data_IF_885115080092
#
_entry.id   IF_885115080092
#
_cell.length_a   1.000
_cell.length_b   1.000
_cell.length_c   1.000
_cell.angle_alpha   90.00
_cell.angle_beta   90.00
_cell.angle_gamma   90.00
#
_symmetry.space_group_name_H-M   'P 1'
#
loop_
_entity.id
_entity.type
_entity.pdbx_description
1 polymer ?
2 non-polymer ?
3 non-polymer ?
4 non-polymer ?
5 non-polymer ?
6 non-polymer ?
7 water ?
#
# COMPACT_ATOMS: atom_id res chain seq x y z
N UNK A 1 -16.81 -28.77 26.04
CA UNK A 1 -18.28 -28.64 25.79
C UNK A 1 -18.70 -29.15 24.42
N UNK A 2 -19.98 -29.46 24.28
CA UNK A 2 -20.53 -30.06 23.07
C UNK A 2 -21.10 -29.05 22.07
N UNK A 3 -20.90 -27.76 22.34
CA UNK A 3 -21.39 -26.71 21.46
C UNK A 3 -20.25 -26.09 20.63
N UNK A 4 -19.06 -26.04 21.23
CA UNK A 4 -17.93 -25.35 20.64
C UNK A 4 -16.78 -26.32 20.39
N UNK A 5 -16.54 -26.65 19.13
CA UNK A 5 -15.35 -27.41 18.74
C UNK A 5 -14.14 -26.48 18.79
N UNK A 6 -13.05 -26.98 19.37
CA UNK A 6 -11.85 -26.18 19.54
C UNK A 6 -11.40 -26.15 20.99
N UNK A 7 -10.46 -25.26 21.33
CA UNK A 7 -9.88 -24.24 20.44
C UNK A 7 -8.85 -24.80 19.45
N UNK A 8 -8.72 -24.13 18.32
CA UNK A 8 -7.71 -24.46 17.32
C UNK A 8 -6.69 -23.35 17.18
N UNK A 9 -5.46 -23.72 16.84
CA UNK A 9 -4.38 -22.77 16.61
C UNK A 9 -4.61 -21.99 15.31
N UNK A 10 -3.95 -20.81 15.16
CA UNK A 10 -3.87 -20.16 13.85
C UNK A 10 -3.44 -21.14 12.76
N UNK A 11 -4.18 -21.16 11.65
CA UNK A 11 -3.93 -22.10 10.56
C UNK A 11 -4.55 -21.65 9.24
N UNK A 12 -4.08 -22.25 8.14
CA UNK A 12 -4.69 -22.09 6.84
C UNK A 12 -5.58 -23.30 6.57
N UNK A 13 -6.86 -23.04 6.32
CA UNK A 13 -7.84 -24.11 6.13
C UNK A 13 -8.96 -23.69 5.17
N UNK A 14 -9.60 -24.68 4.58
CA UNK A 14 -10.77 -24.45 3.76
C UNK A 14 -11.98 -25.00 4.51
N UNK A 15 -12.64 -24.13 5.31
CA UNK A 15 -13.69 -24.63 6.19
C UNK A 15 -14.89 -25.17 5.43
N UNK A 16 -15.66 -26.07 6.06
CA UNK A 16 -16.91 -26.45 5.41
C UNK A 16 -17.93 -25.32 5.57
N UNK A 17 -18.97 -25.35 4.73
CA UNK A 17 -20.00 -24.33 4.77
C UNK A 17 -20.94 -24.57 5.94
N UNK A 18 -21.71 -23.55 6.30
CA UNK A 18 -22.67 -23.61 7.41
C UNK A 18 -22.00 -23.80 8.79
N UNK A 19 -20.73 -23.42 8.90
CA UNK A 19 -20.04 -23.40 10.18
C UNK A 19 -19.47 -22.01 10.48
N UNK A 20 -19.82 -21.48 11.65
CA UNK A 20 -19.24 -20.25 12.14
C UNK A 20 -17.85 -20.49 12.68
N UNK A 21 -16.91 -19.65 12.24
CA UNK A 21 -15.56 -19.65 12.78
C UNK A 21 -15.52 -18.53 13.82
N UNK A 22 -15.66 -18.89 15.10
CA UNK A 22 -15.61 -17.92 16.19
C UNK A 22 -14.16 -17.61 16.53
N UNK A 23 -13.76 -16.37 16.28
CA UNK A 23 -12.37 -15.96 16.38
C UNK A 23 -12.14 -15.20 17.69
N UNK A 24 -10.99 -15.45 18.32
CA UNK A 24 -10.63 -14.79 19.57
C UNK A 24 -9.27 -14.09 19.49
N UNK A 25 -9.21 -12.92 18.81
CA UNK A 25 -7.95 -12.18 18.66
C UNK A 25 -7.47 -11.53 19.95
N UNK A 26 -6.18 -11.19 19.99
CA UNK A 26 -5.57 -10.59 21.17
C UNK A 26 -5.21 -9.12 20.94
N UNK A 27 -4.22 -8.88 20.09
CA UNK A 27 -3.75 -7.53 19.80
C UNK A 27 -4.32 -7.03 18.46
N UNK A 28 -4.21 -5.72 18.23
CA UNK A 28 -4.63 -5.09 16.97
C UNK A 28 -3.89 -5.68 15.77
N UNK A 29 -4.59 -5.78 14.64
CA UNK A 29 -3.99 -6.30 13.42
C UNK A 29 -4.97 -7.08 12.57
N UNK A 30 -4.44 -7.92 11.69
CA UNK A 30 -5.26 -8.80 10.85
C UNK A 30 -5.71 -10.00 11.66
N UNK A 31 -7.03 -10.16 11.78
CA UNK A 31 -7.66 -11.28 12.48
C UNK A 31 -7.67 -12.52 11.60
N UNK A 32 -8.08 -12.33 10.35
CA UNK A 32 -8.34 -13.41 9.41
C UNK A 32 -8.41 -12.86 7.99
N UNK A 33 -7.97 -13.66 7.03
CA UNK A 33 -8.06 -13.32 5.61
C UNK A 33 -8.52 -14.52 4.81
N UNK A 34 -9.20 -14.26 3.70
CA UNK A 34 -9.66 -15.32 2.81
C UNK A 34 -9.91 -14.82 1.41
N UNK A 35 -9.81 -15.72 0.45
CA UNK A 35 -9.97 -15.36 -0.96
C UNK A 35 -10.50 -16.53 -1.80
N UNK A 36 -11.24 -16.21 -2.85
CA UNK A 36 -11.62 -17.18 -3.87
C UNK A 36 -10.66 -17.18 -5.06
N UNK A 37 -9.61 -16.34 -4.98
CA UNK A 37 -8.59 -16.16 -6.03
C UNK A 37 -9.13 -15.60 -7.35
N UNK A 38 -10.34 -15.05 -7.32
CA UNK A 38 -10.99 -14.57 -8.54
C UNK A 38 -11.39 -13.11 -8.45
N UNK A 39 -12.31 -12.79 -7.53
CA UNK A 39 -12.90 -11.46 -7.44
C UNK A 39 -13.23 -11.05 -6.00
N UNK A 40 -12.67 -11.77 -5.04
CA UNK A 40 -12.87 -11.46 -3.63
C UNK A 40 -11.60 -11.76 -2.84
N UNK A 41 -10.99 -10.71 -2.31
CA UNK A 41 -9.90 -10.82 -1.35
C UNK A 41 -10.40 -10.12 -0.11
N UNK A 42 -10.70 -10.92 0.91
CA UNK A 42 -11.44 -10.45 2.06
C UNK A 42 -10.63 -10.68 3.33
N UNK A 43 -10.65 -9.69 4.22
CA UNK A 43 -9.96 -9.80 5.51
C UNK A 43 -10.68 -9.00 6.58
N UNK A 44 -10.37 -9.30 7.84
CA UNK A 44 -10.88 -8.53 8.97
C UNK A 44 -9.72 -8.00 9.80
N UNK A 45 -9.72 -6.68 10.03
CA UNK A 45 -8.71 -6.07 10.88
C UNK A 45 -9.33 -5.65 12.22
N UNK A 46 -8.50 -5.65 13.26
CA UNK A 46 -8.92 -5.25 14.59
C UNK A 46 -8.20 -3.97 14.99
N UNK A 47 -8.97 -3.00 15.48
CA UNK A 47 -8.42 -1.72 15.92
C UNK A 47 -8.83 -1.45 17.37
N UNK A 48 -7.84 -1.06 18.18
CA UNK A 48 -8.06 -0.72 19.59
C UNK A 48 -8.92 0.55 19.74
N UNK A 49 -9.52 0.77 20.93
CA UNK A 49 -10.28 2.01 21.15
C UNK A 49 -9.44 3.28 20.98
N UNK A 50 -10.12 4.39 20.69
CA UNK A 50 -9.53 5.73 20.61
C UNK A 50 -8.37 5.89 19.63
N UNK A 51 -8.57 5.42 18.40
CA UNK A 51 -7.58 5.61 17.34
C UNK A 51 -8.06 6.69 16.36
N UNK A 52 -7.35 7.81 16.36
CA UNK A 52 -7.61 8.89 15.43
C UNK A 52 -7.10 8.50 14.04
N UNK A 53 -7.76 9.02 13.01
CA UNK A 53 -7.45 8.69 11.62
C UNK A 53 -5.95 8.67 11.37
N UNK A 54 -5.48 7.54 10.83
CA UNK A 54 -4.08 7.32 10.59
C UNK A 54 -3.92 6.21 9.55
N UNK A 55 -2.82 6.27 8.81
CA UNK A 55 -2.42 5.18 7.96
C UNK A 55 -1.73 4.09 8.78
N UNK A 56 -2.13 2.84 8.57
CA UNK A 56 -1.49 1.70 9.20
C UNK A 56 -1.16 0.66 8.16
N UNK A 57 -0.04 -0.04 8.36
CA UNK A 57 0.38 -1.10 7.46
C UNK A 57 -0.11 -2.44 7.98
N UNK A 58 -0.81 -3.16 7.12
CA UNK A 58 -1.27 -4.50 7.43
C UNK A 58 -0.69 -5.52 6.46
N UNK A 59 -0.33 -6.69 6.98
CA UNK A 59 0.13 -7.79 6.15
C UNK A 59 -1.07 -8.59 5.63
N UNK A 60 -1.48 -8.27 4.42
CA UNK A 60 -2.65 -8.90 3.81
C UNK A 60 -2.21 -9.71 2.60
N UNK A 61 -2.42 -11.02 2.68
CA UNK A 61 -2.07 -11.98 1.63
C UNK A 61 -0.60 -11.94 1.23
N UNK A 62 0.26 -11.70 2.23
CA UNK A 62 1.70 -11.78 2.04
C UNK A 62 2.35 -10.53 1.52
N UNK A 63 1.63 -9.40 1.55
CA UNK A 63 2.17 -8.09 1.15
C UNK A 63 1.76 -6.99 2.14
N UNK A 64 2.56 -5.94 2.22
CA UNK A 64 2.23 -4.77 3.03
C UNK A 64 1.16 -3.93 2.35
N UNK A 65 0.07 -3.68 3.08
CA UNK A 65 -1.04 -2.87 2.59
C UNK A 65 -1.29 -1.74 3.57
N UNK A 66 -1.26 -0.51 3.07
CA UNK A 66 -1.46 0.68 3.88
C UNK A 66 -2.93 1.10 3.81
N UNK A 67 -3.59 1.08 4.96
CA UNK A 67 -5.00 1.45 5.04
C UNK A 67 -5.20 2.63 5.97
N UNK A 68 -6.12 3.51 5.58
CA UNK A 68 -6.51 4.64 6.42
C UNK A 68 -7.62 4.18 7.36
N UNK A 69 -7.31 4.12 8.65
CA UNK A 69 -8.24 3.59 9.63
C UNK A 69 -8.48 4.54 10.78
N UNK A 70 -9.62 4.36 11.45
CA UNK A 70 -9.91 5.07 12.68
C UNK A 70 -10.88 4.27 13.54
N UNK A 71 -10.79 4.48 14.85
CA UNK A 71 -11.76 3.99 15.81
C UNK A 71 -12.09 5.11 16.79
N UNK A 72 -13.19 5.80 16.56
CA UNK A 72 -13.62 6.90 17.42
C UNK A 72 -14.30 6.45 18.71
N UNK A 73 -14.54 5.14 18.85
CA UNK A 73 -15.09 4.61 20.09
C UNK A 73 -14.11 4.79 21.25
N UNK A 74 -14.62 5.36 22.34
CA UNK A 74 -13.82 5.59 23.53
C UNK A 74 -13.58 4.33 24.34
N UNK A 75 -14.43 3.32 24.15
CA UNK A 75 -14.46 2.15 25.04
C UNK A 75 -14.37 0.80 24.32
N UNK A 76 -14.74 0.76 23.05
CA UNK A 76 -14.87 -0.51 22.33
C UNK A 76 -13.87 -0.71 21.21
N UNK A 77 -13.43 -1.96 21.05
CA UNK A 77 -12.58 -2.35 19.95
C UNK A 77 -13.39 -2.37 18.66
N UNK A 78 -12.71 -2.26 17.53
CA UNK A 78 -13.38 -2.17 16.24
C UNK A 78 -12.85 -3.19 15.25
N UNK A 79 -13.74 -4.06 14.80
CA UNK A 79 -13.44 -4.97 13.70
C UNK A 79 -13.93 -4.31 12.43
N UNK A 80 -13.08 -4.29 11.41
CA UNK A 80 -13.46 -3.81 10.09
C UNK A 80 -13.20 -4.90 9.06
N UNK A 81 -14.20 -5.17 8.24
CA UNK A 81 -14.00 -6.05 7.10
C UNK A 81 -13.42 -5.26 5.93
N UNK A 82 -12.49 -5.89 5.26
CA UNK A 82 -11.73 -5.25 4.21
C UNK A 82 -11.83 -6.11 2.97
N UNK A 83 -12.14 -5.48 1.82
CA UNK A 83 -12.46 -6.21 0.60
C UNK A 83 -11.88 -5.57 -0.65
N UNK A 84 -11.24 -6.38 -1.49
CA UNK A 84 -10.93 -5.97 -2.85
C UNK A 84 -11.45 -6.99 -3.86
N UNK A 85 -11.94 -6.50 -4.99
CA UNK A 85 -12.63 -7.34 -5.97
C UNK A 85 -11.79 -7.69 -7.19
N UNK A 86 -10.58 -7.13 -7.25
CA UNK A 86 -9.61 -7.43 -8.29
C UNK A 86 -8.23 -7.60 -7.61
N UNK A 87 -7.39 -8.51 -8.12
CA UNK A 87 -6.08 -8.72 -7.47
C UNK A 87 -5.19 -7.47 -7.44
N UNK A 88 -5.44 -6.51 -8.32
CA UNK A 88 -4.60 -5.32 -8.46
C UNK A 88 -5.26 -4.06 -7.89
N UNK A 89 -6.49 -4.20 -7.38
CA UNK A 89 -7.26 -3.08 -6.88
C UNK A 89 -7.00 -2.70 -5.44
N UNK A 90 -7.89 -1.86 -4.91
CA UNK A 90 -7.82 -1.34 -3.55
C UNK A 90 -8.85 -2.00 -2.62
N UNK A 91 -8.47 -2.14 -1.36
CA UNK A 91 -9.40 -2.60 -0.32
C UNK A 91 -10.31 -1.46 0.11
N UNK A 92 -11.60 -1.78 0.21
CA UNK A 92 -12.57 -0.88 0.85
C UNK A 92 -13.01 -1.47 2.19
N UNK A 93 -13.52 -0.60 3.06
CA UNK A 93 -13.91 -0.99 4.42
C UNK A 93 -15.44 -1.12 4.56
N UNK A 94 -15.87 -2.20 5.20
CA UNK A 94 -17.30 -2.52 5.36
C UNK A 94 -17.59 -3.23 6.68
N UNK A 95 -18.86 -3.25 7.07
CA UNK A 95 -19.37 -4.05 8.17
C UNK A 95 -18.61 -3.93 9.48
N UNK A 96 -18.43 -2.72 9.96
CA UNK A 96 -17.72 -2.48 11.21
C UNK A 96 -18.45 -3.12 12.38
N UNK A 97 -17.69 -3.77 13.27
CA UNK A 97 -18.23 -4.23 14.54
C UNK A 97 -17.53 -3.51 15.68
N UNK A 98 -18.31 -2.82 16.49
CA UNK A 98 -17.83 -2.24 17.73
C UNK A 98 -18.08 -3.22 18.87
N UNK A 99 -17.00 -3.68 19.49
CA UNK A 99 -17.03 -4.87 20.32
C UNK A 99 -16.33 -4.68 21.67
N UNK A 100 -16.97 -5.16 22.73
CA UNK A 100 -16.35 -5.23 24.07
C UNK A 100 -15.69 -6.60 24.33
N UNK A 101 -16.39 -7.72 24.03
CA UNK A 101 -15.78 -9.05 24.22
C UNK A 101 -14.55 -9.33 23.34
N UNK A 102 -14.42 -8.61 22.23
CA UNK A 102 -13.32 -8.81 21.26
C UNK A 102 -13.39 -10.17 20.57
N UNK A 103 -14.60 -10.68 20.37
CA UNK A 103 -14.79 -11.91 19.60
C UNK A 103 -15.38 -11.57 18.24
N UNK A 104 -14.92 -12.27 17.22
CA UNK A 104 -15.45 -12.11 15.87
C UNK A 104 -15.86 -13.47 15.33
N UNK A 105 -16.62 -13.47 14.22
CA UNK A 105 -17.07 -14.71 13.62
C UNK A 105 -17.27 -14.58 12.11
N UNK A 106 -17.01 -15.65 11.38
CA UNK A 106 -17.08 -15.69 9.93
C UNK A 106 -17.66 -17.03 9.47
N UNK A 107 -18.46 -17.03 8.40
CA UNK A 107 -19.08 -18.25 7.87
C UNK A 107 -19.27 -18.20 6.36
N UNK A 108 -18.99 -19.33 5.70
CA UNK A 108 -19.37 -19.54 4.30
C UNK A 108 -20.79 -20.11 4.24
N UNK A 109 -21.72 -19.35 3.68
CA UNK A 109 -23.10 -19.82 3.56
C UNK A 109 -23.82 -19.25 2.34
N UNK A 110 -24.56 -20.12 1.64
CA UNK A 110 -25.33 -19.83 0.42
C UNK A 110 -24.88 -18.61 -0.42
N UNK A 111 -23.71 -18.74 -1.04
CA UNK A 111 -23.21 -17.74 -1.98
C UNK A 111 -22.48 -16.58 -1.33
N UNK A 112 -22.29 -16.64 -0.01
CA UNK A 112 -21.82 -15.50 0.76
C UNK A 112 -20.78 -15.84 1.81
N UNK A 113 -20.03 -14.82 2.21
CA UNK A 113 -19.25 -14.87 3.44
C UNK A 113 -19.95 -14.01 4.47
N UNK A 114 -20.37 -14.63 5.58
CA UNK A 114 -21.06 -13.90 6.65
C UNK A 114 -20.09 -13.47 7.75
N UNK A 115 -20.31 -12.28 8.29
CA UNK A 115 -19.58 -11.79 9.45
C UNK A 115 -20.55 -11.06 10.37
N UNK A 116 -20.05 -10.52 11.47
CA UNK A 116 -20.88 -9.72 12.36
C UNK A 116 -20.58 -8.23 12.22
N UNK A 117 -21.59 -7.40 12.44
CA UNK A 117 -21.47 -5.95 12.40
C UNK A 117 -22.41 -5.27 13.39
N UNK A 118 -22.18 -3.98 13.64
CA UNK A 118 -23.01 -3.22 14.56
C UNK A 118 -22.23 -2.92 15.83
N UNK A 119 -22.93 -2.91 16.96
CA UNK A 119 -22.36 -2.56 18.25
C UNK A 119 -22.83 -3.55 19.30
N UNK A 120 -21.89 -4.22 19.96
CA UNK A 120 -22.22 -5.14 21.04
C UNK A 120 -22.79 -4.33 22.23
N UNK A 121 -23.78 -4.91 22.96
CA UNK A 121 -24.32 -6.27 22.90
C UNK A 121 -25.49 -6.47 21.92
N UNK A 122 -25.56 -5.65 20.87
CA UNK A 122 -26.67 -5.73 19.92
C UNK A 122 -26.21 -5.98 18.48
N UNK A 123 -25.12 -6.73 18.34
CA UNK A 123 -24.54 -7.00 17.02
C UNK A 123 -25.40 -7.95 16.20
N UNK A 124 -25.42 -7.73 14.89
CA UNK A 124 -26.12 -8.62 13.97
C UNK A 124 -25.15 -9.17 12.93
N UNK A 125 -25.65 -10.00 12.03
CA UNK A 125 -24.83 -10.58 10.96
C UNK A 125 -24.90 -9.71 9.71
N UNK A 126 -23.87 -9.82 8.89
CA UNK A 126 -23.79 -9.14 7.59
C UNK A 126 -23.09 -10.09 6.64
N UNK A 127 -23.12 -9.79 5.35
CA UNK A 127 -22.62 -10.74 4.35
C UNK A 127 -21.96 -10.09 3.12
N UNK A 128 -21.12 -10.87 2.45
CA UNK A 128 -20.45 -10.46 1.22
C UNK A 128 -20.66 -11.55 0.17
N UNK A 129 -21.47 -11.24 -0.84
CA UNK A 129 -21.72 -12.17 -1.94
C UNK A 129 -20.40 -12.49 -2.62
N UNK A 130 -20.08 -13.79 -2.67
CA UNK A 130 -18.76 -14.25 -3.06
C UNK A 130 -18.87 -15.34 -4.10
N UNK A 131 -18.33 -15.07 -5.28
CA UNK A 131 -18.17 -16.07 -6.34
C UNK A 131 -17.47 -17.30 -5.77
N UNK A 132 -17.99 -18.49 -6.10
CA UNK A 132 -17.45 -19.75 -5.60
C UNK A 132 -17.21 -19.72 -4.09
N UNK A 133 -18.25 -19.29 -3.36
CA UNK A 133 -18.16 -19.04 -1.92
C UNK A 133 -17.61 -20.25 -1.14
N UNK A 134 -17.99 -21.45 -1.57
CA UNK A 134 -17.65 -22.70 -0.87
C UNK A 134 -16.17 -23.06 -0.96
N UNK A 135 -15.46 -22.48 -1.94
CA UNK A 135 -14.05 -22.80 -2.19
C UNK A 135 -13.10 -21.89 -1.41
N UNK A 136 -13.64 -20.85 -0.76
CA UNK A 136 -12.81 -19.86 -0.10
C UNK A 136 -11.93 -20.49 0.97
N UNK A 137 -10.61 -20.37 0.77
CA UNK A 137 -9.62 -20.75 1.78
C UNK A 137 -9.41 -19.58 2.73
N UNK A 138 -9.28 -19.89 4.01
CA UNK A 138 -9.02 -18.90 5.04
C UNK A 138 -7.73 -19.14 5.79
N UNK A 139 -7.11 -18.05 6.24
CA UNK A 139 -6.04 -18.12 7.21
C UNK A 139 -6.46 -17.33 8.44
N UNK A 140 -6.67 -18.03 9.54
CA UNK A 140 -6.92 -17.40 10.82
C UNK A 140 -5.60 -17.10 11.50
N UNK A 141 -5.44 -15.88 11.99
CA UNK A 141 -4.20 -15.48 12.65
C UNK A 141 -4.31 -15.51 14.17
N UNK A 142 -5.44 -16.01 14.65
CA UNK A 142 -5.70 -16.15 16.08
C UNK A 142 -6.40 -17.48 16.36
N UNK A 143 -6.56 -17.79 17.64
CA UNK A 143 -7.31 -18.97 18.09
C UNK A 143 -8.78 -18.86 17.68
N UNK A 144 -9.37 -19.99 17.33
CA UNK A 144 -10.77 -20.02 16.93
C UNK A 144 -11.49 -21.30 17.35
N UNK A 145 -12.81 -21.22 17.36
CA UNK A 145 -13.68 -22.35 17.64
C UNK A 145 -14.60 -22.56 16.45
N UNK A 146 -15.21 -23.74 16.39
CA UNK A 146 -16.16 -24.08 15.33
C UNK A 146 -17.53 -24.30 15.97
N UNK A 147 -18.53 -23.57 15.47
CA UNK A 147 -19.91 -23.75 15.90
C UNK A 147 -20.84 -23.84 14.69
N UNK A 148 -21.72 -24.87 14.66
CA UNK A 148 -22.63 -25.04 13.54
C UNK A 148 -23.62 -23.87 13.39
N UNK A 149 -24.01 -23.61 12.14
CA UNK A 149 -24.99 -22.58 11.82
C UNK A 149 -26.33 -22.81 12.54
N UNK A 150 -26.70 -24.06 12.78
CA UNK A 150 -27.95 -24.36 13.49
C UNK A 150 -27.93 -23.85 14.95
N UNK A 151 -26.72 -23.56 15.44
CA UNK A 151 -26.51 -22.98 16.76
C UNK A 151 -26.04 -21.51 16.68
N UNK A 152 -26.47 -20.80 15.63
CA UNK A 152 -26.07 -19.42 15.37
C UNK A 152 -26.41 -18.46 16.52
N UNK A 153 -27.56 -18.68 17.16
CA UNK A 153 -28.03 -17.84 18.27
C UNK A 153 -27.01 -17.79 19.41
N UNK A 154 -26.36 -18.92 19.68
CA UNK A 154 -25.31 -18.99 20.69
C UNK A 154 -24.02 -18.32 20.23
N UNK A 155 -23.72 -18.37 18.93
CA UNK A 155 -22.58 -17.64 18.38
C UNK A 155 -22.79 -16.13 18.55
N UNK A 156 -24.00 -15.67 18.24
CA UNK A 156 -24.39 -14.26 18.39
C UNK A 156 -24.24 -13.81 19.84
N UNK A 157 -24.70 -14.65 20.77
CA UNK A 157 -24.52 -14.42 22.21
C UNK A 157 -23.05 -14.21 22.59
N UNK A 158 -22.17 -15.05 22.04
CA UNK A 158 -20.74 -14.95 22.32
C UNK A 158 -20.12 -13.68 21.74
N UNK A 159 -20.52 -13.31 20.53
CA UNK A 159 -20.11 -12.03 19.92
C UNK A 159 -20.47 -10.85 20.83
N UNK A 160 -21.67 -10.92 21.40
CA UNK A 160 -22.23 -9.84 22.19
C UNK A 160 -21.82 -9.81 23.66
N UNK A 161 -21.60 -10.98 24.26
CA UNK A 161 -21.42 -11.06 25.71
C UNK A 161 -20.12 -11.74 26.15
N UNK A 162 -19.45 -12.40 25.22
CA UNK A 162 -18.24 -13.16 25.52
C UNK A 162 -18.53 -14.61 25.87
N UNK A 163 -17.45 -15.38 26.07
CA UNK A 163 -17.56 -16.80 26.41
C UNK A 163 -17.92 -17.04 27.87
N UNK B 1 32.19 0.15 -7.52
CA UNK B 1 32.56 -0.85 -8.57
C UNK B 1 32.14 -0.40 -9.95
N UNK B 2 32.56 -1.14 -10.98
CA UNK B 2 32.30 -0.75 -12.37
C UNK B 2 30.87 -0.97 -12.85
N UNK B 3 30.07 -1.71 -12.07
CA UNK B 3 28.67 -1.95 -12.42
C UNK B 3 27.71 -1.12 -11.56
N UNK B 4 28.04 -0.98 -10.28
CA UNK B 4 27.25 -0.17 -9.35
C UNK B 4 28.21 0.56 -8.43
N UNK B 5 28.31 1.87 -8.62
CA UNK B 5 29.25 2.67 -7.86
C UNK B 5 28.53 3.57 -6.84
N UNK B 6 28.90 3.42 -5.57
CA UNK B 6 28.28 4.17 -4.49
C UNK B 6 28.13 3.35 -3.23
N UNK B 7 27.31 3.81 -2.28
CA UNK B 7 26.48 5.02 -2.34
C UNK B 7 27.27 6.32 -2.21
N UNK B 8 26.69 7.39 -2.75
CA UNK B 8 27.16 8.74 -2.53
C UNK B 8 26.13 9.46 -1.68
N UNK B 9 26.61 10.37 -0.84
CA UNK B 9 25.73 11.21 -0.02
C UNK B 9 24.97 12.23 -0.87
N UNK B 10 23.80 12.68 -0.36
CA UNK B 10 23.08 13.76 -1.02
C UNK B 10 24.01 14.93 -1.32
N UNK B 11 23.97 15.40 -2.56
CA UNK B 11 24.80 16.54 -2.97
C UNK B 11 24.25 17.25 -4.21
N UNK B 12 24.88 18.37 -4.56
CA UNK B 12 24.67 19.04 -5.83
C UNK B 12 25.84 18.71 -6.75
N UNK B 13 25.54 18.22 -7.94
CA UNK B 13 26.55 17.77 -8.88
C UNK B 13 26.04 17.80 -10.32
N UNK B 14 26.98 17.76 -11.25
CA UNK B 14 26.72 17.72 -12.68
C UNK B 14 27.11 16.32 -13.15
N UNK B 15 26.14 15.38 -13.18
CA UNK B 15 26.46 13.98 -13.48
C UNK B 15 26.97 13.78 -14.90
N UNK B 16 27.92 12.84 -15.09
CA UNK B 16 28.37 12.50 -16.43
C UNK B 16 27.23 11.97 -17.28
N UNK B 17 27.27 12.30 -18.57
CA UNK B 17 26.29 11.78 -19.52
C UNK B 17 26.52 10.28 -19.75
N UNK B 18 25.44 9.57 -20.11
CA UNK B 18 25.47 8.13 -20.33
C UNK B 18 25.67 7.31 -19.04
N UNK B 19 25.29 7.89 -17.91
CA UNK B 19 25.31 7.19 -16.62
C UNK B 19 23.97 7.31 -15.92
N UNK B 20 23.47 6.20 -15.42
CA UNK B 20 22.26 6.20 -14.61
C UNK B 20 22.60 6.58 -13.17
N UNK B 21 21.76 7.43 -12.59
CA UNK B 21 21.87 7.82 -11.20
C UNK B 21 20.74 7.12 -10.45
N UNK B 22 21.08 6.03 -9.77
CA UNK B 22 20.11 5.25 -9.02
C UNK B 22 19.88 5.90 -7.66
N UNK B 23 18.62 6.23 -7.37
CA UNK B 23 18.26 6.98 -6.18
C UNK B 23 17.56 6.06 -5.19
N UNK B 24 17.97 6.16 -3.93
CA UNK B 24 17.42 5.37 -2.83
C UNK B 24 16.84 6.28 -1.73
N UNK B 25 15.67 6.88 -1.98
CA UNK B 25 15.04 7.76 -0.99
C UNK B 25 14.46 6.98 0.20
N UNK B 26 14.10 7.72 1.25
CA UNK B 26 13.56 7.14 2.48
C UNK B 26 12.12 7.62 2.72
N UNK B 27 11.98 8.90 3.06
CA UNK B 27 10.66 9.47 3.34
C UNK B 27 10.15 10.29 2.16
N UNK B 28 8.86 10.61 2.22
CA UNK B 28 8.20 11.46 1.23
C UNK B 28 8.90 12.82 1.12
N UNK B 29 8.84 13.42 -0.06
CA UNK B 29 9.47 14.71 -0.31
C UNK B 29 10.15 14.76 -1.66
N UNK B 30 10.99 15.76 -1.86
CA UNK B 30 11.71 15.92 -3.13
C UNK B 30 12.90 14.96 -3.16
N UNK B 31 12.94 14.13 -4.19
CA UNK B 31 13.95 13.10 -4.35
C UNK B 31 15.19 13.69 -5.02
N UNK B 32 14.93 14.48 -6.05
CA UNK B 32 15.96 15.05 -6.92
C UNK B 32 15.38 16.22 -7.71
N UNK B 33 16.21 17.23 -7.97
CA UNK B 33 15.85 18.33 -8.85
C UNK B 33 17.00 18.57 -9.82
N UNK B 34 16.66 19.08 -11.00
CA UNK B 34 17.66 19.32 -12.04
C UNK B 34 17.20 20.35 -13.05
N UNK B 35 18.17 21.11 -13.57
CA UNK B 35 17.89 22.11 -14.60
C UNK B 35 19.09 22.34 -15.53
N UNK B 36 18.80 22.77 -16.75
CA UNK B 36 19.83 23.21 -17.68
C UNK B 36 20.06 24.73 -17.59
N UNK B 37 19.31 25.37 -16.69
CA UNK B 37 19.34 26.83 -16.50
C UNK B 37 18.89 27.61 -17.74
N UNK B 38 18.16 26.94 -18.63
CA UNK B 38 17.71 27.56 -19.89
C UNK B 38 16.19 27.50 -20.04
N UNK B 39 15.66 26.28 -20.10
CA UNK B 39 14.27 26.04 -20.49
C UNK B 39 13.75 24.70 -19.96
N UNK B 40 14.42 24.15 -18.95
CA UNK B 40 13.96 22.92 -18.30
C UNK B 40 14.26 22.92 -16.80
N UNK B 41 13.19 22.86 -16.00
CA UNK B 41 13.31 22.70 -14.56
C UNK B 41 12.52 21.46 -14.13
N UNK B 42 13.24 20.38 -13.86
CA UNK B 42 12.63 19.10 -13.54
C UNK B 42 12.96 18.64 -12.12
N UNK B 43 11.94 18.18 -11.41
CA UNK B 43 12.13 17.60 -10.10
C UNK B 43 11.34 16.30 -10.01
N UNK B 44 11.68 15.47 -9.04
CA UNK B 44 10.95 14.25 -8.77
C UNK B 44 10.55 14.25 -7.30
N UNK B 45 9.24 14.18 -7.06
CA UNK B 45 8.72 14.10 -5.70
C UNK B 45 8.26 12.67 -5.43
N UNK B 46 8.27 12.31 -4.15
CA UNK B 46 7.89 10.99 -3.70
C UNK B 46 6.71 11.10 -2.74
N UNK B 47 5.69 10.29 -2.98
CA UNK B 47 4.50 10.26 -2.13
C UNK B 47 4.36 8.88 -1.52
N UNK B 48 4.19 8.84 -0.20
CA UNK B 48 3.96 7.60 0.54
C UNK B 48 2.62 6.96 0.12
N UNK B 49 2.45 5.65 0.32
CA UNK B 49 1.19 5.01 -0.02
C UNK B 49 -0.03 5.64 0.67
N UNK B 50 -1.15 5.65 -0.04
CA UNK B 50 -2.46 5.96 0.50
C UNK B 50 -2.61 7.41 0.99
N UNK B 51 -2.52 8.34 0.04
CA UNK B 51 -2.60 9.77 0.32
C UNK B 51 -3.70 10.36 -0.57
N UNK B 52 -4.74 10.89 0.08
CA UNK B 52 -5.85 11.50 -0.64
C UNK B 52 -5.40 12.84 -1.20
N UNK B 53 -6.01 13.27 -2.31
CA UNK B 53 -5.65 14.53 -2.96
C UNK B 53 -5.53 15.65 -1.93
N UNK B 54 -4.34 16.23 -1.86
CA UNK B 54 -4.01 17.24 -0.85
C UNK B 54 -2.96 18.20 -1.42
N UNK B 55 -2.88 19.39 -0.85
CA UNK B 55 -1.84 20.35 -1.23
C UNK B 55 -0.60 20.15 -0.39
N UNK B 56 0.51 19.88 -1.07
CA UNK B 56 1.79 19.79 -0.39
C UNK B 56 2.76 20.86 -0.90
N UNK B 57 3.51 21.42 0.03
CA UNK B 57 4.51 22.43 -0.26
C UNK B 57 5.87 21.76 -0.40
N UNK B 58 6.54 22.03 -1.52
CA UNK B 58 7.87 21.51 -1.79
C UNK B 58 8.80 22.68 -2.09
N UNK B 59 10.06 22.56 -1.67
CA UNK B 59 11.07 23.53 -2.04
C UNK B 59 11.68 23.10 -3.39
N UNK B 60 11.37 23.87 -4.44
CA UNK B 60 11.85 23.54 -5.78
C UNK B 60 12.65 24.69 -6.36
N UNK B 61 13.94 24.44 -6.57
CA UNK B 61 14.89 25.43 -7.07
C UNK B 61 14.84 26.77 -6.31
N UNK B 62 14.65 26.69 -5.00
CA UNK B 62 14.60 27.87 -4.13
C UNK B 62 13.22 28.46 -3.91
N UNK B 63 12.20 27.88 -4.55
CA UNK B 63 10.82 28.37 -4.46
C UNK B 63 9.94 27.43 -3.64
N UNK B 64 9.07 28.03 -2.83
CA UNK B 64 8.03 27.29 -2.14
C UNK B 64 6.91 27.05 -3.13
N UNK B 65 6.77 25.80 -3.57
CA UNK B 65 5.79 25.45 -4.59
C UNK B 65 4.72 24.52 -4.02
N UNK B 66 3.46 24.92 -4.21
CA UNK B 66 2.32 24.13 -3.78
C UNK B 66 1.78 23.30 -4.95
N UNK B 67 1.75 21.98 -4.76
CA UNK B 67 1.22 21.06 -5.76
C UNK B 67 0.08 20.23 -5.18
N UNK B 68 -0.91 19.97 -6.00
CA UNK B 68 -2.00 19.07 -5.65
C UNK B 68 -1.58 17.65 -5.98
N UNK B 69 -1.36 16.85 -4.94
CA UNK B 69 -0.82 15.51 -5.10
C UNK B 69 -1.67 14.46 -4.40
N UNK B 70 -1.55 13.22 -4.87
CA UNK B 70 -2.16 12.07 -4.22
C UNK B 70 -1.37 10.83 -4.52
N UNK B 71 -1.60 9.80 -3.72
CA UNK B 71 -1.19 8.45 -4.04
C UNK B 71 -2.35 7.51 -3.75
N UNK B 72 -3.02 7.07 -4.81
CA UNK B 72 -4.19 6.21 -4.71
C UNK B 72 -3.86 4.75 -4.37
N UNK B 73 -2.57 4.42 -4.38
CA UNK B 73 -2.10 3.07 -4.09
C UNK B 73 -2.01 2.81 -2.58
N UNK B 74 -2.35 1.58 -2.19
CA UNK B 74 -2.23 1.13 -0.80
C UNK B 74 -0.98 0.27 -0.61
N UNK B 75 -0.25 -0.01 -1.68
CA UNK B 75 0.86 -0.98 -1.64
C UNK B 75 2.17 -0.48 -2.24
N UNK B 76 2.11 0.64 -2.98
CA UNK B 76 3.26 1.15 -3.70
C UNK B 76 3.48 2.63 -3.41
N UNK B 77 4.74 3.00 -3.26
CA UNK B 77 5.13 4.39 -3.19
C UNK B 77 5.04 5.01 -4.58
N UNK B 78 4.96 6.33 -4.67
CA UNK B 78 4.72 7.00 -5.94
C UNK B 78 5.73 8.09 -6.20
N UNK B 79 6.51 7.91 -7.26
CA UNK B 79 7.44 8.93 -7.75
C UNK B 79 6.73 9.72 -8.84
N UNK B 80 6.80 11.05 -8.76
CA UNK B 80 6.22 11.91 -9.80
C UNK B 80 7.25 12.91 -10.31
N UNK B 81 7.41 12.99 -11.63
CA UNK B 81 8.24 14.02 -12.23
C UNK B 81 7.43 15.31 -12.37
N UNK B 82 7.99 16.40 -11.89
CA UNK B 82 7.34 17.70 -12.03
C UNK B 82 8.21 18.60 -12.89
N UNK B 83 7.59 19.24 -13.87
CA UNK B 83 8.34 19.99 -14.88
C UNK B 83 7.70 21.31 -15.27
N UNK B 84 8.56 22.31 -15.51
CA UNK B 84 8.20 23.54 -16.18
C UNK B 84 9.30 23.91 -17.17
N UNK B 85 8.95 24.63 -18.23
CA UNK B 85 9.91 24.96 -19.30
C UNK B 85 10.21 26.45 -19.43
N UNK B 86 9.62 27.25 -18.55
CA UNK B 86 9.90 28.68 -18.44
C UNK B 86 10.00 29.02 -16.95
N UNK B 87 10.78 30.06 -16.59
CA UNK B 87 10.99 30.40 -15.17
C UNK B 87 9.71 30.68 -14.38
N UNK B 88 8.68 31.23 -15.04
CA UNK B 88 7.41 31.55 -14.38
C UNK B 88 6.27 30.59 -14.75
N UNK B 89 6.61 29.49 -15.41
CA UNK B 89 5.61 28.52 -15.85
C UNK B 89 5.01 27.70 -14.73
N UNK B 90 3.87 27.08 -15.00
CA UNK B 90 3.24 26.14 -14.07
C UNK B 90 3.97 24.79 -14.10
N UNK B 91 4.11 24.18 -12.93
CA UNK B 91 4.63 22.83 -12.83
C UNK B 91 3.54 21.81 -13.17
N UNK B 92 3.82 20.94 -14.13
CA UNK B 92 2.90 19.86 -14.49
C UNK B 92 3.48 18.51 -14.05
N UNK B 93 2.61 17.51 -13.92
CA UNK B 93 3.03 16.20 -13.39
C UNK B 93 3.10 15.15 -14.48
N UNK B 94 4.26 14.47 -14.57
CA UNK B 94 4.56 13.57 -15.68
C UNK B 94 5.24 12.29 -15.20
N UNK B 95 5.23 11.27 -16.07
CA UNK B 95 6.01 10.06 -15.89
C UNK B 95 6.03 9.46 -14.49
N UNK B 96 4.85 9.27 -13.93
CA UNK B 96 4.72 8.68 -12.60
C UNK B 96 5.22 7.25 -12.55
N UNK B 97 5.88 6.91 -11.46
CA UNK B 97 6.26 5.54 -11.19
C UNK B 97 5.64 5.08 -9.87
N UNK B 98 4.85 4.02 -9.96
CA UNK B 98 4.35 3.34 -8.77
C UNK B 98 5.33 2.23 -8.45
N UNK B 99 5.92 2.31 -7.26
CA UNK B 99 7.10 1.53 -6.94
C UNK B 99 6.98 0.79 -5.61
N UNK B 100 7.29 -0.49 -5.65
CA UNK B 100 7.38 -1.29 -4.43
C UNK B 100 8.80 -1.24 -3.84
N UNK B 101 9.85 -1.44 -4.68
CA UNK B 101 11.23 -1.33 -4.17
C UNK B 101 11.64 0.06 -3.68
N UNK B 102 10.89 1.08 -4.10
CA UNK B 102 11.16 2.47 -3.70
C UNK B 102 12.51 3.01 -4.22
N UNK B 103 12.91 2.54 -5.39
CA UNK B 103 14.08 3.06 -6.06
C UNK B 103 13.68 3.86 -7.29
N UNK B 104 14.49 4.87 -7.59
CA UNK B 104 14.29 5.69 -8.77
C UNK B 104 15.62 5.79 -9.49
N UNK B 105 15.59 6.27 -10.73
CA UNK B 105 16.81 6.49 -11.50
C UNK B 105 16.63 7.57 -12.55
N UNK B 106 17.72 8.32 -12.78
CA UNK B 106 17.76 9.41 -13.73
C UNK B 106 19.06 9.30 -14.56
N UNK B 107 19.00 9.72 -15.83
CA UNK B 107 20.18 9.73 -16.70
C UNK B 107 20.08 10.83 -17.75
N UNK B 108 21.20 11.51 -17.96
CA UNK B 108 21.38 12.44 -19.08
C UNK B 108 21.96 11.66 -20.25
N UNK B 109 21.17 11.52 -21.31
CA UNK B 109 21.60 10.77 -22.48
C UNK B 109 20.95 11.32 -23.74
N UNK B 110 21.78 11.54 -24.76
CA UNK B 110 21.33 11.87 -26.11
C UNK B 110 20.24 12.93 -26.19
N UNK B 111 20.52 14.10 -25.64
CA UNK B 111 19.61 15.25 -25.72
C UNK B 111 18.43 15.18 -24.76
N UNK B 112 18.47 14.23 -23.83
CA UNK B 112 17.30 13.95 -22.99
C UNK B 112 17.69 13.69 -21.54
N UNK B 113 16.76 13.98 -20.65
CA UNK B 113 16.80 13.43 -19.29
C UNK B 113 15.87 12.22 -19.27
N UNK B 114 16.44 11.04 -19.02
CA UNK B 114 15.67 9.82 -18.86
C UNK B 114 15.34 9.56 -17.39
N UNK B 115 14.13 9.06 -17.16
CA UNK B 115 13.72 8.59 -15.83
C UNK B 115 12.85 7.35 -16.03
N UNK B 116 12.44 6.73 -14.93
CA UNK B 116 11.59 5.55 -15.02
C UNK B 116 10.13 5.88 -14.77
N UNK B 117 9.24 5.15 -15.43
CA UNK B 117 7.79 5.31 -15.22
C UNK B 117 7.02 3.99 -15.35
N UNK B 118 5.74 4.02 -15.00
CA UNK B 118 4.89 2.84 -15.01
C UNK B 118 4.70 2.26 -13.61
N UNK B 119 4.69 0.94 -13.53
CA UNK B 119 4.36 0.24 -12.29
C UNK B 119 5.28 -0.97 -12.14
N UNK B 120 6.07 -0.99 -11.08
CA UNK B 120 6.91 -2.16 -10.79
C UNK B 120 6.01 -3.38 -10.57
N UNK B 121 6.46 -4.58 -10.97
CA UNK B 121 7.78 -4.91 -11.53
C UNK B 121 7.87 -4.80 -13.05
N UNK B 122 7.08 -3.91 -13.66
CA UNK B 122 7.06 -3.75 -15.11
C UNK B 122 7.32 -2.31 -15.55
N UNK B 123 8.19 -1.63 -14.80
CA UNK B 123 8.55 -0.25 -15.10
C UNK B 123 9.33 -0.16 -16.40
N UNK B 124 9.18 0.97 -17.08
CA UNK B 124 9.97 1.27 -18.26
C UNK B 124 10.53 2.69 -18.14
N UNK B 125 11.16 3.18 -19.19
CA UNK B 125 11.76 4.52 -19.17
C UNK B 125 10.91 5.52 -19.95
N UNK B 126 11.02 6.78 -19.55
CA UNK B 126 10.48 7.92 -20.27
C UNK B 126 11.58 8.96 -20.30
N UNK B 127 11.43 9.97 -21.15
CA UNK B 127 12.46 10.98 -21.31
C UNK B 127 11.87 12.37 -21.47
N UNK B 128 12.70 13.39 -21.22
CA UNK B 128 12.31 14.78 -21.36
C UNK B 128 13.38 15.48 -22.19
N UNK B 129 13.02 15.84 -23.42
CA UNK B 129 13.93 16.52 -24.33
C UNK B 129 14.43 17.81 -23.69
N UNK B 130 15.75 17.97 -23.66
CA UNK B 130 16.36 19.05 -22.89
C UNK B 130 17.47 19.71 -23.67
N UNK B 131 17.31 21.01 -23.92
CA UNK B 131 18.31 21.84 -24.59
C UNK B 131 19.65 21.78 -23.85
N UNK B 132 20.74 21.62 -24.59
CA UNK B 132 22.08 21.53 -24.01
C UNK B 132 22.11 20.56 -22.82
N UNK B 133 21.67 19.33 -23.09
CA UNK B 133 21.35 18.36 -22.05
C UNK B 133 22.52 18.04 -21.12
N UNK B 134 23.75 18.08 -21.65
CA UNK B 134 24.97 17.78 -20.88
C UNK B 134 25.17 18.69 -19.68
N UNK B 135 24.59 19.88 -19.76
CA UNK B 135 24.78 20.93 -18.75
C UNK B 135 23.86 20.80 -17.55
N UNK B 136 22.93 19.85 -17.61
CA UNK B 136 21.96 19.68 -16.53
C UNK B 136 22.66 19.41 -15.20
N UNK B 137 22.47 20.32 -14.24
CA UNK B 137 22.97 20.16 -12.88
C UNK B 137 21.86 19.63 -11.99
N UNK B 138 22.22 18.76 -11.06
CA UNK B 138 21.22 18.11 -10.21
C UNK B 138 21.55 18.24 -8.74
N UNK B 139 20.51 18.32 -7.92
CA UNK B 139 20.65 18.09 -6.49
C UNK B 139 19.88 16.84 -6.12
N UNK B 140 20.61 15.82 -5.66
CA UNK B 140 20.00 14.64 -5.08
C UNK B 140 19.81 14.85 -3.59
N UNK B 141 18.59 14.62 -3.11
CA UNK B 141 18.28 14.80 -1.69
C UNK B 141 18.36 13.49 -0.90
N UNK B 142 18.81 12.44 -1.59
CA UNK B 142 18.98 11.13 -1.00
C UNK B 142 20.27 10.47 -1.48
N UNK B 143 20.66 9.37 -0.84
CA UNK B 143 21.77 8.54 -1.29
C UNK B 143 21.55 8.09 -2.72
N UNK B 144 22.64 8.02 -3.48
CA UNK B 144 22.54 7.60 -4.86
C UNK B 144 23.73 6.75 -5.30
N UNK B 145 23.54 6.04 -6.41
CA UNK B 145 24.57 5.21 -7.01
C UNK B 145 24.75 5.62 -8.46
N UNK B 146 25.88 5.23 -9.05
CA UNK B 146 26.17 5.51 -10.44
C UNK B 146 26.36 4.20 -11.18
N UNK B 147 25.61 4.04 -12.28
CA UNK B 147 25.59 2.83 -13.08
C UNK B 147 25.84 3.23 -14.54
N UNK B 148 26.76 2.54 -15.24
CA UNK B 148 26.96 2.87 -16.66
C UNK B 148 25.74 2.49 -17.51
N UNK B 149 25.56 3.18 -18.63
CA UNK B 149 24.43 2.91 -19.52
C UNK B 149 24.39 1.48 -20.06
N UNK B 150 25.54 0.88 -20.30
CA UNK B 150 25.59 -0.52 -20.76
C UNK B 150 25.04 -1.52 -19.75
N UNK B 151 24.88 -1.07 -18.50
CA UNK B 151 24.27 -1.88 -17.43
C UNK B 151 22.83 -1.45 -17.13
N UNK B 152 22.19 -0.82 -18.11
CA UNK B 152 20.82 -0.30 -17.96
C UNK B 152 19.79 -1.38 -17.61
N UNK B 153 19.95 -2.57 -18.20
CA UNK B 153 19.02 -3.67 -17.94
C UNK B 153 19.07 -4.13 -16.48
N UNK B 154 20.24 -4.00 -15.87
CA UNK B 154 20.42 -4.27 -14.45
C UNK B 154 19.79 -3.16 -13.60
N UNK B 155 19.96 -1.91 -14.04
CA UNK B 155 19.31 -0.77 -13.39
C UNK B 155 17.79 -0.93 -13.39
N UNK B 156 17.23 -1.33 -14.53
CA UNK B 156 15.80 -1.64 -14.66
C UNK B 156 15.39 -2.78 -13.71
N UNK B 157 16.28 -3.75 -13.53
CA UNK B 157 16.04 -4.82 -12.57
C UNK B 157 16.00 -4.27 -11.13
N UNK B 158 16.86 -3.31 -10.83
CA UNK B 158 16.83 -2.64 -9.51
C UNK B 158 15.54 -1.86 -9.32
N UNK B 159 15.11 -1.13 -10.34
CA UNK B 159 13.86 -0.36 -10.29
C UNK B 159 12.67 -1.30 -10.00
N UNK B 160 12.60 -2.40 -10.72
CA UNK B 160 11.51 -3.34 -10.61
C UNK B 160 11.55 -4.25 -9.39
N UNK B 161 12.75 -4.60 -8.92
CA UNK B 161 12.90 -5.65 -7.91
C UNK B 161 13.71 -5.26 -6.67
N UNK B 162 14.47 -4.18 -6.76
CA UNK B 162 15.29 -3.71 -5.65
C UNK B 162 16.71 -4.25 -5.74
N UNK B 163 17.56 -3.80 -4.82
CA UNK B 163 18.95 -4.26 -4.76
C UNK B 163 19.05 -5.66 -4.15
X LIG C 1 -0.47 -7.47 10.88
X LIG C 1 -1.59 -7.99 11.65
X LIG C 1 0.36 -6.64 11.74
X LIG C 1 -0.93 -6.68 9.75
X LIG C 1 0.32 -8.58 10.36
X LIG D 1 -18.32 -7.25 9.93
X LIG E 1 -23.39 -8.04 -1.18
X LIG E 1 -23.80 -6.60 -0.94
X LIG E 1 -24.85 -6.47 0.18
X LIG E 1 -24.25 -6.65 1.57
X LIG E 1 -23.01 -5.77 1.80
X LIG E 1 -22.04 -6.02 0.66
X LIG E 1 -20.71 -5.25 0.71
X LIG E 1 -19.87 -5.52 -0.55
X LIG E 1 -18.41 -5.13 -0.37
X LIG E 1 -21.92 -5.23 3.94
X LIG E 1 -21.59 -5.77 5.30
X LIG E 1 -23.63 -6.02 -3.36
X LIG E 1 -22.44 -6.11 3.09
X LIG E 1 -24.28 -8.90 -1.38
X LIG E 1 -22.18 -8.35 -1.20
X LIG E 1 -24.38 -6.11 -2.15
X LIG E 1 -25.25 -6.37 2.56
X LIG E 1 -22.68 -5.76 -0.60
X LIG E 1 -20.95 -3.83 0.80
X LIG E 1 -19.93 -6.92 -0.88
X LIG E 1 -17.77 -5.34 -1.63
X LIG E 1 -21.69 -4.07 3.64
X LIG F 1 -12.83 2.92 2.24
X LIG F 1 -13.36 4.31 2.50
X LIG F 1 -14.17 4.36 3.80
X LIG F 1 -13.33 4.53 5.08
X LIG F 1 -12.25 5.59 4.93
X LIG F 1 -11.44 5.30 3.66
X LIG F 1 -10.29 6.28 3.40
X LIG F 1 -9.68 6.08 2.01
X LIG F 1 -8.32 6.75 1.91
X LIG F 1 -11.25 6.70 6.88
X LIG F 1 -10.52 6.47 8.17
X LIG F 1 -13.81 4.57 0.05
X LIG F 1 -11.39 5.62 6.10
X LIG F 1 -13.62 1.96 2.32
X LIG F 1 -11.63 2.76 1.92
X LIG F 1 -14.22 4.66 1.41
X LIG F 1 -14.20 4.87 6.18
X LIG F 1 -12.31 5.28 2.52
X LIG F 1 -10.77 7.63 3.50
X LIG F 1 -9.53 4.68 1.73
X LIG F 1 -7.37 5.72 1.71
X LIG F 1 -11.68 7.80 6.57
X LIG G 1 -3.59 -10.07 -2.79
X LIG G 1 -2.75 -10.58 -3.94
X LIG G 1 -2.44 -11.98 -3.68
X LIG G 1 -3.56 -10.52 -5.24
X LIG G 1 -1.49 -9.74 -4.07
X LIG G 1 -0.20 -10.53 -3.87
X LIG G 1 0.82 -9.98 -4.67
X LIG G 1 0.25 -10.50 -2.41
X LIG H 1 30.54 10.86 -0.30
X LIG H 1 29.29 10.89 -1.05
X LIG H 1 30.29 10.55 1.10
X LIG H 1 31.42 9.86 -0.89
X LIG H 1 31.17 12.18 -0.39
X LIG I 1 9.41 9.15 -14.30
X LIG J 1 9.77 15.18 -25.02
X LIG J 1 8.26 14.90 -25.14
X LIG J 1 7.97 13.43 -25.41
X LIG J 1 8.14 12.56 -24.16
X LIG J 1 7.42 13.12 -22.94
X LIG J 1 7.80 14.60 -22.77
X LIG J 1 7.10 15.36 -21.65
X LIG J 1 7.52 16.83 -21.64
X LIG J 1 7.22 17.50 -20.31
X LIG J 1 7.01 11.95 -20.80
X LIG J 1 7.67 11.25 -19.65
X LIG J 1 7.84 17.12 -26.21
X LIG J 1 7.82 12.33 -21.78
X LIG J 1 10.54 14.69 -25.88
X LIG J 1 10.20 15.90 -24.07
X LIG J 1 7.74 15.68 -26.23
X LIG J 1 7.72 11.21 -24.42
X LIG J 1 7.54 15.31 -23.97
X LIG J 1 5.69 15.32 -21.84
X LIG J 1 8.91 16.97 -21.95
X LIG J 1 7.51 18.89 -20.45
X LIG J 1 5.81 12.17 -20.82
X LIG K 1 23.45 -0.27 -23.86
X LIG K 1 24.11 -0.16 -25.10
X LIG K 1 21.94 -0.23 -24.05
X LIG K 1 21.31 0.05 -22.82
X LIG K 1 21.43 -1.57 -24.56
X LIG K 1 20.02 -1.58 -24.56
X LIG L 1 2.63 16.41 -25.51
X LIG L 1 3.69 16.21 -26.42
X LIG L 1 3.17 16.45 -24.08
X LIG L 1 2.12 16.26 -23.16
X LIG L 1 3.82 17.79 -23.81
X LIG L 1 5.15 17.76 -24.27
X LIG M 1 0.14 -6.32 -6.45
X LIG M 1 -0.20 -4.88 -6.09
X LIG M 1 -1.60 -4.78 -5.71
X LIG M 1 0.63 -4.50 -4.89
X LIG M 1 0.16 -3.87 -7.19
X LIG M 1 -0.64 -3.94 -8.49
X LIG M 1 -0.66 -2.66 -9.10
X LIG M 1 -0.01 -4.92 -9.46
#
# INVERSE_FOLDING_TARGET
GSLLDGPYQPTTFNPPTSYWILLAPTVEGVVIQGTNNIDRWLATILIEPNVQTTNRIYNLFGQQVTLSVENTSQTQWKFIDVSKTTPTGNYTQHGSLFSTPKLYAVMKFSGRIYTYNGTTPNATTGYYSTTNYDTVNMTSFCDFYIIPRNQEEKCTEYINHGL
GSLLDGPYQPTTFNPPTSYWILLAPTVEGVVIQGTNNIDRWLATILIEPNVQTTNRIYNLFGQQVTLSVENTSQTQWKFIDVSKTTPTGNYTQHGSLFSTPKLYAVMKFSGRIYTYNGTTPNATTGYYSTTNYDTVNMTSFCDFYIIPRNQEEKCTEYINHGL
SO4 S O1 O2 O3 O4
NA NA
MNA C1 C2 C3 C4 C5 C6 C7 C8 C9 C10 C11 C12 N5 O1A O1B O2 O4 O6 O7 O8 O9 O10
MNA C1 C2 C3 C4 C5 C6 C7 C8 C9 C10 C11 C12 N5 O1A O1B O2 O4 O6 O7 O8 O9 O10
MPD C1 C2 O2 CM C3 C4 O4 C5
SO4 S O1 O2 O3 O4
NA NA
MNA C1 C2 C3 C4 C5 C6 C7 C8 C9 C10 C11 C12 N5 O1A O1B O2 O4 O6 O7 O8 O9 O10
GOL C1 O1 C2 O2 C3 O3
GOL C1 O1 C2 O2 C3 O3
MPD C1 C2 O2 CM C3 C4 O4 C5
#
